data_IF_809935353129
#
_entry.id   IF_809935353129
#
_cell.length_a   1.000
_cell.length_b   1.000
_cell.length_c   1.000
_cell.angle_alpha   90.00
_cell.angle_beta   90.00
_cell.angle_gamma   90.00
#
_symmetry.space_group_name_H-M   'P 1'
#
loop_
_entity.id
_entity.type
_entity.pdbx_description
1 polymer ?
#
# COMPACT_ATOMS: atom_id res chain seq x y z
N UNK A 1 0.82 16.30 -9.73
CA UNK A 1 -0.14 16.18 -8.70
C UNK A 1 -0.15 14.79 -9.09
N UNK A 2 -0.07 14.25 -7.50
CA UNK A 2 0.04 12.79 -7.40
C UNK A 2 -1.63 12.20 -6.49
N UNK A 3 -2.04 11.46 -6.55
CA UNK A 3 -3.53 10.79 -6.11
C UNK A 3 -3.35 11.32 -4.66
N UNK A 4 -2.31 10.95 -3.69
CA UNK A 4 -2.47 11.38 -2.54
C UNK A 4 -2.04 12.24 -1.80
N UNK A 5 -2.09 13.53 -2.69
CA UNK A 5 -1.82 15.32 -2.48
C UNK A 5 -2.34 16.06 -1.88
N UNK A 6 -3.94 15.49 -1.91
CA UNK A 6 -4.86 16.52 -0.68
C UNK A 6 -4.41 16.67 0.32
N UNK A 7 -4.99 17.51 1.34
CA UNK A 7 -5.06 17.82 2.36
C UNK A 7 -5.64 16.13 3.58
N UNK A 8 -7.14 16.20 2.52
CA UNK A 8 -7.58 14.49 3.26
C UNK A 8 -6.76 13.01 3.34
N UNK A 9 -6.59 12.76 2.31
CA UNK A 9 -5.38 12.12 2.14
C UNK A 9 -4.30 12.02 2.65
N UNK A 10 -3.40 13.03 3.14
CA UNK A 10 -2.66 13.07 3.69
C UNK A 10 -3.04 13.19 5.37
N UNK A 11 -3.86 13.57 5.92
CA UNK A 11 -4.10 13.82 7.39
C UNK A 11 -4.42 11.99 7.59
N UNK A 12 -5.39 11.22 6.69
CA UNK A 12 -6.20 10.07 6.58
C UNK A 12 -4.83 9.12 6.69
N UNK A 13 -3.78 8.99 6.12
CA UNK A 13 -1.96 8.72 5.62
C UNK A 13 -1.55 8.47 7.81
N UNK A 14 -1.52 9.71 7.20
CA UNK A 14 -0.34 10.01 9.13
C UNK A 14 -1.18 10.09 10.86
N UNK A 15 -2.88 9.71 9.98
CA UNK A 15 -3.15 8.75 11.58
C UNK A 15 -3.05 7.03 11.33
N UNK A 16 -2.23 6.76 10.87
CA UNK A 16 -2.16 5.41 10.77
C UNK A 16 -1.14 4.70 11.49
N UNK A 17 -0.57 5.40 12.11
CA UNK A 17 0.74 5.05 13.25
C UNK A 17 -0.05 3.87 14.49
N UNK A 18 0.56 3.10 14.90
CA UNK A 18 2.40 2.81 14.17
C UNK A 18 2.67 1.66 12.66
N UNK A 19 1.10 1.82 12.18
CA UNK A 19 0.49 0.98 11.12
C UNK A 19 1.15 2.27 9.96
N UNK A 20 0.97 1.50 8.49
CA UNK A 20 0.97 2.81 7.51
C UNK A 20 0.35 1.66 6.37
N UNK A 21 0.09 2.63 5.39
CA UNK A 21 -1.13 2.15 4.19
C UNK A 21 -0.85 1.28 3.20
N UNK A 22 0.74 0.73 3.13
CA UNK A 22 1.62 -0.19 2.43
C UNK A 22 1.20 -1.32 3.69
N UNK A 23 1.37 -1.75 4.79
CA UNK A 23 0.90 -2.47 5.46
C UNK A 23 -0.17 -2.99 5.52
N UNK A 24 -1.09 -1.78 5.56
CA UNK A 24 -2.84 -2.41 4.94
C UNK A 24 -2.84 -2.76 4.02
N UNK A 25 -2.68 -2.14 2.90
CA UNK A 25 -2.53 -2.97 1.41
C UNK A 25 -2.13 -4.07 1.11
N UNK A 26 -0.98 -4.78 1.99
CA UNK A 26 -0.60 -6.36 1.69
C UNK A 26 -1.61 -7.20 2.38
N UNK A 27 -1.54 -6.23 3.84
CA UNK A 27 -2.70 -7.38 4.47
C UNK A 27 -4.34 -7.23 4.27
N UNK A 28 -4.46 -6.46 3.40
CA UNK A 28 -5.74 -6.62 2.49
C UNK A 28 -5.51 -7.55 0.80
N UNK A 29 -4.28 -7.44 0.72
CA UNK A 29 -3.76 -8.50 0.03
C UNK A 29 -4.03 -10.20 0.28
N UNK A 30 -3.39 -10.33 1.41
CA UNK A 30 -2.81 -11.51 1.81
C UNK A 30 -4.60 -11.91 2.45
N UNK A 31 -5.04 -11.34 3.15
CA UNK A 31 -6.19 -11.50 4.21
C UNK A 31 -7.29 -11.77 3.49
N UNK A 32 -7.86 -10.48 2.34
CA UNK A 32 -9.10 -10.54 1.49
C UNK A 32 -9.18 -10.53 0.07
N UNK A 33 -8.05 -10.49 -0.27
CA UNK A 33 -7.80 -10.17 -1.85
C UNK A 33 -7.02 -11.47 -2.58
N UNK A 34 -6.73 -12.53 -1.80
CA UNK A 34 -5.55 -13.57 -2.12
C UNK A 34 -6.03 -14.14 -3.31
N UNK A 35 -7.81 -14.85 -3.20
CA UNK A 35 -8.22 -15.29 -3.82
C UNK A 35 -8.39 -14.95 -5.34
N UNK A 36 -8.01 -13.25 -5.54
CA UNK A 36 -8.17 -12.95 -6.92
C UNK A 36 -6.65 -12.70 -7.38
N UNK A 37 -6.20 -13.10 -6.66
CA UNK A 37 -4.56 -12.69 -7.39
C UNK A 37 -4.27 -13.22 -8.66
N UNK A 38 -5.10 -14.11 -9.84
CA UNK A 38 -4.67 -14.78 -11.15
C UNK A 38 -5.38 -13.34 -11.67
N UNK A 39 -5.84 -12.78 -11.17
CA UNK A 39 -6.40 -11.22 -12.39
C UNK A 39 -6.18 -10.17 -11.81
N UNK A 40 -5.36 -9.42 -12.65
CA UNK A 40 -4.84 -8.46 -12.15
C UNK A 40 -5.81 -7.05 -11.74
N UNK A 41 -7.34 -6.89 -12.19
CA UNK A 41 -7.78 -6.43 -12.12
C UNK A 41 -8.76 -6.33 -11.27
N UNK A 42 -9.14 -7.60 -11.00
CA UNK A 42 -10.05 -8.07 -9.73
C UNK A 42 -9.35 -7.88 -8.54
N UNK A 43 -8.17 -8.51 -8.56
CA UNK A 43 -7.06 -8.08 -7.46
C UNK A 43 -7.09 -6.89 -6.97
N UNK A 44 -6.29 -5.95 -7.64
CA UNK A 44 -6.06 -4.30 -7.49
C UNK A 44 -7.67 -3.94 -7.16
N UNK A 45 -8.61 -3.94 -7.62
CA UNK A 45 -10.07 -3.54 -7.24
C UNK A 45 -10.28 -4.52 -5.63
N UNK A 46 -9.92 -5.07 -5.21
CA UNK A 46 -10.37 -5.48 -4.02
C UNK A 46 -9.57 -4.83 -2.62
N UNK A 47 -8.31 -4.68 -3.49
CA UNK A 47 -7.20 -3.95 -2.72
C UNK A 47 -7.74 -2.49 -2.45
N UNK A 48 -7.83 -1.91 -3.30
CA UNK A 48 -7.95 -0.37 -3.32
C UNK A 48 -9.86 -0.44 -2.55
N UNK A 49 -10.68 -1.27 -2.36
CA UNK A 49 -12.02 -0.97 -2.08
C UNK A 49 -11.35 -1.64 -0.20
N UNK A 50 -10.58 -2.20 -0.19
CA UNK A 50 -10.10 -2.67 1.01
C UNK A 50 -9.24 -1.58 1.73
N UNK A 51 -8.58 -0.78 1.79
CA UNK A 51 -7.57 0.19 1.81
C UNK A 51 -8.58 0.96 2.07
N UNK A 52 -9.47 1.45 0.66
CA UNK A 52 -10.19 2.61 1.18
C UNK A 52 -11.25 2.60 2.57
N UNK A 53 -11.97 1.72 3.20
CA UNK A 53 -12.51 0.92 3.97
C UNK A 53 -11.70 0.99 5.33
N UNK A 54 -10.80 0.67 5.04
CA UNK A 54 -9.79 0.89 6.73
C UNK A 54 -9.04 1.98 6.70
N UNK A 55 -8.55 2.62 5.91
CA UNK A 55 -7.93 3.96 6.12
C UNK A 55 -9.02 5.42 5.80
N UNK A 56 -10.03 5.65 7.04
CA UNK A 56 -10.20 6.15 6.67
C UNK A 56 -10.56 7.65 6.71
N UNK A 57 -11.25 8.48 5.44
CA UNK A 57 -10.71 9.70 4.89
C UNK A 57 -10.18 9.91 3.63
N UNK A 58 -9.25 8.12 3.10
CA UNK A 58 -8.29 8.20 2.22
C UNK A 58 -9.21 8.30 0.65
N UNK A 59 -8.65 8.94 -0.50
CA UNK A 59 -9.38 9.06 -1.95
C UNK A 59 -9.33 8.09 -2.22
N UNK A 60 -10.02 7.87 -3.52
CA UNK A 60 -10.42 6.44 -3.92
C UNK A 60 -9.37 6.55 -4.87
N UNK A 61 -8.25 7.97 -5.50
CA UNK A 61 -7.20 7.81 -6.48
C UNK A 61 -6.06 7.62 -5.55
N UNK A 62 -6.42 7.90 -4.44
CA UNK A 62 -5.43 7.40 -3.74
C UNK A 62 -4.90 5.58 -2.99
N UNK A 63 -6.05 5.70 -2.81
CA UNK A 63 -6.78 3.66 -2.50
C UNK A 63 -6.12 2.98 -3.59
N UNK A 64 -6.14 3.34 -4.92
CA UNK A 64 -5.69 3.13 -6.13
C UNK A 64 -4.24 2.41 -6.06
N UNK A 65 -3.47 3.91 -5.76
CA UNK A 65 -2.28 3.90 -5.74
C UNK A 65 -1.23 2.35 -4.29
N UNK A 66 -2.39 1.91 -3.55
CA UNK A 66 -1.78 1.38 -2.50
C UNK A 66 -2.47 -0.49 -3.41
N UNK A 67 -3.53 -0.88 -4.24
CA UNK A 67 -3.95 -1.91 -5.03
C UNK A 67 -2.55 -2.07 -5.94
N UNK A 68 -2.06 -1.11 -6.72
CA UNK A 68 -1.13 -0.86 -7.49
C UNK A 68 0.18 -1.55 -6.67
N UNK A 69 0.71 -0.97 -5.49
CA UNK A 69 1.57 -1.21 -4.80
C UNK A 69 1.09 -2.95 -4.28
N UNK A 70 0.40 -3.34 -3.95
CA UNK A 70 -0.13 -5.12 -3.55
C UNK A 70 -0.18 -5.84 -4.61
N UNK A 71 -0.41 -5.53 -6.28
CA UNK A 71 -0.13 -5.87 -7.34
C UNK A 71 1.12 -6.46 -7.70
N UNK A 72 2.22 -4.81 -7.40
CA UNK A 72 3.24 -4.88 -7.90
C UNK A 72 3.95 -6.19 -6.86
N UNK A 73 3.83 -6.26 -5.77
CA UNK A 73 4.68 -6.72 -4.65
C UNK A 73 4.30 -8.30 -4.31
N UNK A 74 3.13 -8.85 -5.03
CA UNK A 74 2.65 -9.54 -4.45
C UNK A 74 2.99 -10.90 -4.58
N UNK A 75 4.06 -11.38 -5.81
CA UNK A 75 4.63 -12.87 -5.53
C UNK A 75 5.76 -13.11 -4.30
N UNK A 76 6.16 -12.04 -3.73
CA UNK A 76 7.56 -12.44 -2.71
C UNK A 76 7.02 -11.61 -1.53
N UNK A 77 6.41 -10.55 -1.86
CA UNK A 77 6.53 -9.31 -0.63
C UNK A 77 5.37 -8.82 -0.29
N UNK A 78 3.96 -9.35 -0.29
CA UNK A 78 2.72 -9.08 0.38
C UNK A 78 2.54 -10.05 1.33
N UNK A 79 3.34 -11.01 1.65
CA UNK A 79 3.46 -11.88 3.06
C UNK A 79 3.95 -11.16 4.16
N UNK A 80 5.31 -11.35 4.11
CA UNK A 80 6.18 -10.52 4.92
C UNK A 80 6.15 -9.05 5.29
N UNK A 81 5.26 -7.89 4.18
CA UNK A 81 4.66 -6.65 4.49
C UNK A 81 3.07 -6.62 4.96
N UNK A 82 2.36 -7.51 4.91
CA UNK A 82 1.53 -7.47 5.64
C UNK A 82 1.36 -7.51 7.27
N UNK A 83 2.29 -8.28 8.22
CA UNK A 83 2.87 -8.60 9.10
C UNK A 83 3.52 -6.87 9.81
N UNK A 84 4.45 -6.75 8.80
CA UNK A 84 4.99 -5.13 9.55
C UNK A 84 5.78 -4.53 7.85
N UNK A 85 5.23 -3.36 7.08
CA UNK A 85 5.78 -2.80 5.93
C UNK A 85 7.01 -2.48 6.26
N UNK A 86 7.66 -2.06 7.63
CA UNK A 86 9.31 -1.44 7.51
C UNK A 86 10.16 -2.59 8.51
N UNK A 87 9.71 -3.28 8.43
CA UNK A 87 10.79 -5.07 8.70
C UNK A 87 11.66 -5.06 7.61
N UNK A 88 12.70 -5.47 7.93
CA UNK A 88 14.14 -5.60 6.58
C UNK A 88 13.27 -6.63 5.75
N UNK A 89 12.65 -7.59 5.97
CA UNK A 89 12.41 -8.79 5.35
C UNK A 89 11.42 -8.43 4.20
N UNK A 90 10.47 -7.44 4.37
CA UNK A 90 9.36 -6.47 3.44
C UNK A 90 10.45 -5.37 2.60
N UNK A 91 11.27 -4.11 3.07
CA UNK A 91 11.75 -3.49 2.68
C UNK A 91 12.97 -3.92 1.34
N UNK A 92 13.45 -5.14 1.80
CA UNK A 92 14.90 -5.88 1.16
C UNK A 92 14.10 -7.27 0.40
N UNK A 93 13.01 -6.98 0.36
CA UNK A 93 11.86 -7.81 -0.22
C UNK A 93 12.37 -8.18 -2.18
N UNK A 94 13.03 -8.82 -2.90
CA UNK A 94 13.57 -8.78 -4.67
C UNK A 94 12.35 -7.84 -4.91
N UNK A 95 12.50 -6.74 -5.56
CA UNK A 95 11.57 -6.24 -6.57
C UNK A 95 10.82 -5.23 -5.94
N UNK A 96 10.89 -4.74 -4.96
CA UNK A 96 9.64 -4.14 -3.48
C UNK A 96 10.19 -2.91 -3.94
N UNK A 97 11.35 -2.38 -4.43
CA UNK A 97 11.67 -0.71 -4.45
C UNK A 97 11.33 -0.47 -5.73
N UNK A 98 11.26 -0.97 -6.46
CA UNK A 98 10.49 -0.56 -8.13
C UNK A 98 9.05 -0.23 -7.44
N UNK A 99 8.56 -1.36 -6.72
CA UNK A 99 6.93 -0.82 -6.40
C UNK A 99 6.44 0.14 -5.42
N UNK A 100 8.05 0.63 -4.82
CA UNK A 100 7.34 1.50 -3.63
C UNK A 100 8.14 2.85 -4.50
N UNK A 101 8.69 2.52 -5.49
CA UNK A 101 9.16 3.96 -6.61
C UNK A 101 8.01 4.37 -7.25
N UNK A 102 7.22 3.49 -8.00
CA UNK A 102 5.94 3.55 -8.53
C UNK A 102 4.54 3.91 -7.27
N UNK A 103 5.18 3.61 -6.38
CA UNK A 103 3.77 4.36 -5.52
C UNK A 103 4.57 6.01 -5.46
N UNK A 104 5.64 5.93 -5.25
CA UNK A 104 5.60 6.96 -4.54
C UNK A 104 5.33 8.40 -5.90
N UNK A 105 5.47 7.78 -6.93
CA UNK A 105 5.17 8.37 -7.86
C UNK A 105 3.92 8.60 -8.22
N UNK A 106 2.90 7.75 -8.13
CA UNK A 106 1.08 7.44 -7.86
C UNK A 106 0.96 8.40 -6.99
N UNK A 107 1.46 8.36 -5.75
CA UNK A 107 0.71 9.07 -4.22
C UNK A 107 1.33 10.80 -4.31
N UNK A 108 2.41 11.02 -5.00
CA UNK A 108 3.15 12.27 -5.26
C UNK A 108 3.90 12.38 -4.16
N UNK A 109 4.20 11.84 -3.01
CA UNK A 109 4.55 11.84 -2.72
C UNK A 109 5.63 10.54 -1.43
N UNK A 110 6.53 10.56 -0.93
CA UNK A 110 7.27 9.59 -0.13
C UNK A 110 5.95 8.75 0.68
N UNK A 111 6.31 7.46 0.46
CA UNK A 111 4.84 6.52 1.02
C UNK A 111 5.74 5.39 1.96
N UNK A 112 7.08 5.69 1.86
CA UNK A 112 8.08 5.03 3.05
C UNK A 112 7.80 5.02 4.04
N UNK A 113 6.91 5.55 5.10
CA UNK A 113 6.07 5.58 6.13
C UNK A 113 6.63 5.22 7.26
N UNK A 114 7.89 4.93 7.12
CA UNK A 114 8.69 4.08 8.31
C UNK A 114 8.95 5.32 9.77
N UNK A 115 8.84 4.63 10.77
CA UNK A 115 9.61 5.55 12.29
C UNK A 115 10.87 6.11 12.47
N UNK A 116 11.56 5.11 11.55
CA UNK A 116 13.13 4.74 11.25
C UNK A 116 14.03 5.73 10.37
N UNK A 117 13.18 6.78 9.76
CA UNK A 117 13.06 7.12 8.65
C UNK A 117 13.99 8.73 8.98
N UNK A 118 14.41 8.87 10.71
CA UNK A 118 14.41 10.18 11.13
C UNK A 118 16.02 9.99 11.41
#
# INVERSE_FOLDING_TARGET
MGACDNTRDVDALAGLQPTNARQIAADCGVVECIDRVTMESAFKACVDACVERRVTGLSTECSSCYGDLAWCSRELCLTPCAGDSCTPLCLTCPGYDACTIALDACAGRTSIDCLDDT
#
